data_IF_801757614850
#
_entry.id   IF_801757614850
#
_cell.length_a   1.000
_cell.length_b   1.000
_cell.length_c   1.000
_cell.angle_alpha   90.00
_cell.angle_beta   90.00
_cell.angle_gamma   90.00
#
_symmetry.space_group_name_H-M   'P 1'
#
loop_
_entity.id
_entity.type
_entity.pdbx_description
1 polymer ?
#
# COMPACT_ATOMS: atom_id res chain seq x y z
N UNK A 1 -10.06 7.69 25.08
CA UNK A 1 -10.22 6.54 24.67
C UNK A 1 -11.63 6.25 25.50
N UNK A 2 -11.71 6.44 26.99
CA UNK A 2 -12.89 6.23 27.53
C UNK A 2 -14.29 6.42 27.09
N UNK A 3 -14.33 8.13 26.42
CA UNK A 3 -15.32 8.44 25.37
C UNK A 3 -15.85 7.65 24.39
N UNK A 4 -14.62 7.57 23.33
CA UNK A 4 -15.15 6.49 22.08
C UNK A 4 -15.91 5.03 22.21
N UNK A 5 -15.24 4.87 23.84
CA UNK A 5 -16.13 3.51 23.58
C UNK A 5 -17.54 3.42 24.52
N UNK A 6 -17.69 4.23 25.44
CA UNK A 6 -19.25 5.14 25.81
C UNK A 6 -19.72 5.37 24.64
N UNK A 7 -19.62 6.40 23.60
CA UNK A 7 -19.80 6.79 22.63
C UNK A 7 -20.46 5.54 21.61
N UNK A 8 -19.64 4.60 21.77
CA UNK A 8 -20.70 2.92 20.92
C UNK A 8 -21.40 2.03 22.13
N UNK A 9 -21.11 2.67 23.13
CA UNK A 9 -22.03 2.07 24.23
C UNK A 9 -21.58 0.47 24.41
N UNK A 10 -20.44 0.38 24.21
CA UNK A 10 -19.26 -0.98 24.70
C UNK A 10 -18.73 -0.91 25.84
N UNK A 11 -18.44 -1.92 26.74
CA UNK A 11 -18.06 -1.95 27.68
C UNK A 11 -16.19 -1.67 27.27
N UNK A 12 -15.41 -1.03 27.94
CA UNK A 12 -13.78 -0.96 28.24
C UNK A 12 -13.52 -2.46 27.99
N UNK A 13 -13.91 -3.26 28.72
CA UNK A 13 -13.17 -5.12 28.85
C UNK A 13 -13.59 -5.17 27.31
N UNK A 14 -14.85 -5.09 26.88
CA UNK A 14 -14.96 -5.90 25.47
C UNK A 14 -14.39 -5.23 24.43
N UNK A 15 -14.28 -3.78 24.74
CA UNK A 15 -13.08 -3.21 23.77
C UNK A 15 -11.90 -3.77 23.59
N UNK A 16 -11.39 -3.97 24.72
CA UNK A 16 -10.11 -4.53 25.04
C UNK A 16 -9.98 -5.94 24.35
N UNK A 17 -10.78 -6.59 24.52
CA UNK A 17 -11.36 -8.74 23.95
C UNK A 17 -11.12 -7.86 22.19
N UNK A 18 -12.05 -7.45 22.00
CA UNK A 18 -11.97 -7.53 20.31
C UNK A 18 -10.55 -6.48 19.77
N UNK A 19 -10.13 -5.64 20.86
CA UNK A 19 -8.66 -5.35 20.58
C UNK A 19 -7.50 -6.46 20.44
N UNK A 20 -7.81 -7.06 21.56
CA UNK A 20 -7.04 -8.65 21.42
C UNK A 20 -7.23 -9.69 20.36
N UNK A 21 -8.48 -9.48 19.68
CA UNK A 21 -8.82 -11.09 19.30
C UNK A 21 -8.49 -10.21 17.52
N UNK A 22 -8.92 -9.16 17.74
CA UNK A 22 -8.52 -8.57 16.25
C UNK A 22 -7.39 -7.63 15.45
N UNK A 23 -6.76 -7.06 16.78
CA UNK A 23 -6.03 -5.97 16.34
C UNK A 23 -4.66 -6.61 16.14
N UNK A 24 -4.17 -7.67 16.01
CA UNK A 24 -3.07 -8.41 15.82
C UNK A 24 -2.81 -8.28 14.34
N UNK A 25 -4.15 -8.61 13.91
CA UNK A 25 -3.92 -8.93 12.26
C UNK A 25 -3.56 -7.87 11.33
N UNK A 26 -4.63 -7.21 11.43
CA UNK A 26 -4.67 -5.31 11.12
C UNK A 26 -3.77 -4.62 10.24
N UNK A 27 -2.82 -4.31 11.28
CA UNK A 27 -1.74 -4.05 11.70
C UNK A 27 -0.53 -4.44 10.59
N UNK A 28 -0.28 -5.85 10.75
CA UNK A 28 0.55 -6.18 9.71
C UNK A 28 0.51 -6.41 8.21
N UNK A 29 -0.95 -6.90 8.37
CA UNK A 29 -1.64 -6.55 7.16
C UNK A 29 -1.71 -5.47 6.38
N UNK A 30 -1.93 -4.20 7.07
CA UNK A 30 -1.36 -3.06 6.74
C UNK A 30 -0.06 -2.77 6.40
N UNK A 31 0.83 -2.90 7.08
CA UNK A 31 2.48 -2.98 6.83
C UNK A 31 2.75 -3.33 5.76
N UNK A 32 1.98 -4.65 5.24
CA UNK A 32 2.48 -5.57 3.92
C UNK A 32 1.66 -4.82 2.80
N UNK A 33 0.85 -4.37 2.57
CA UNK A 33 -0.22 -3.62 1.88
C UNK A 33 0.71 -2.20 1.55
N UNK A 34 1.31 -1.49 2.26
CA UNK A 34 1.80 -0.41 2.47
C UNK A 34 2.89 -0.51 1.32
N UNK A 35 3.69 -1.89 1.71
CA UNK A 35 5.49 -2.05 1.41
C UNK A 35 4.61 -2.52 0.01
N UNK A 36 4.11 -3.41 0.12
CA UNK A 36 3.98 -3.58 -1.68
C UNK A 36 3.14 -2.65 -2.67
N UNK A 37 2.29 -2.01 -1.84
CA UNK A 37 1.91 -0.15 -3.03
C UNK A 37 3.43 0.29 -3.14
N UNK A 38 4.02 0.69 -1.95
CA UNK A 38 5.53 1.52 -2.53
C UNK A 38 6.30 0.73 -3.59
N UNK A 39 6.29 -0.78 -3.63
CA UNK A 39 7.30 -1.33 -4.25
C UNK A 39 6.34 -1.35 -5.75
N UNK A 40 5.07 -1.25 -5.93
CA UNK A 40 4.49 -1.35 -7.53
C UNK A 40 4.60 -0.10 -8.23
N UNK A 41 4.87 1.16 -6.98
CA UNK A 41 4.68 2.59 -7.43
C UNK A 41 6.50 2.25 -8.02
N UNK A 42 7.52 1.73 -7.65
CA UNK A 42 9.21 1.89 -7.89
C UNK A 42 8.85 1.02 -9.01
N UNK A 43 7.82 0.07 -9.11
CA UNK A 43 8.05 -1.08 -10.36
C UNK A 43 7.59 -0.48 -11.49
N UNK A 44 6.39 0.33 -11.23
CA UNK A 44 5.69 1.13 -12.71
C UNK A 44 6.58 1.94 -13.11
N UNK A 45 6.76 2.93 -12.28
CA UNK A 45 8.54 3.70 -12.58
C UNK A 45 9.33 3.18 -13.55
N UNK A 46 9.24 2.27 -13.10
CA UNK A 46 11.28 1.75 -13.96
C UNK A 46 10.66 0.82 -14.94
N UNK A 47 9.34 0.62 -15.00
CA UNK A 47 8.81 -0.07 -16.50
C UNK A 47 8.24 1.23 -17.16
N UNK A 48 7.70 2.74 -16.41
CA UNK A 48 7.44 3.21 -17.91
C UNK A 48 9.58 4.07 -18.25
N UNK A 49 10.12 4.59 -17.36
CA UNK A 49 11.62 4.83 -17.51
C UNK A 49 11.78 3.67 -19.18
N UNK A 50 12.36 2.30 -18.58
CA UNK A 50 12.32 1.32 -19.58
C UNK A 50 11.68 1.35 -21.05
N UNK A 51 10.22 1.50 -21.13
CA UNK A 51 9.45 1.71 -22.01
C UNK A 51 10.02 3.34 -23.09
N UNK A 52 10.12 3.90 -22.35
CA UNK A 52 10.40 5.31 -22.84
C UNK A 52 11.92 4.91 -23.54
N UNK A 53 13.21 4.54 -22.79
CA UNK A 53 14.13 4.29 -23.34
C UNK A 53 14.58 3.48 -24.68
N UNK A 54 13.55 2.74 -24.37
CA UNK A 54 13.20 1.24 -25.45
C UNK A 54 11.70 2.17 -26.61
N UNK A 55 11.09 3.50 -26.24
CA UNK A 55 11.24 3.89 -27.45
C UNK A 55 12.14 4.83 -28.32
N UNK A 56 12.88 5.65 -27.55
CA UNK A 56 13.94 6.79 -28.20
C UNK A 56 14.73 6.02 -29.02
N UNK A 57 15.63 4.57 -27.91
CA UNK A 57 16.35 3.43 -29.29
C UNK A 57 15.66 3.09 -30.64
N UNK A 58 14.75 2.57 -30.29
CA UNK A 58 13.94 2.01 -31.50
C UNK A 58 13.42 3.45 -32.51
N UNK A 59 13.30 4.73 -31.87
CA UNK A 59 13.06 5.60 -32.80
C UNK A 59 14.42 6.12 -33.83
N UNK A 60 15.31 6.36 -32.98
CA UNK A 60 16.79 6.72 -33.38
C UNK A 60 16.93 5.69 -34.02
N UNK A 61 17.04 3.90 -34.14
CA UNK A 61 18.14 3.11 -34.76
C UNK A 61 16.53 3.15 -36.10
N UNK A 62 15.20 3.75 -36.13
CA UNK A 62 14.33 3.67 -37.48
C UNK A 62 15.11 4.66 -38.04
N UNK A 63 16.04 5.54 -38.63
CA UNK A 63 16.53 6.62 -38.85
C UNK A 63 15.34 7.48 -39.66
N UNK A 64 15.49 9.08 -39.91
CA UNK A 64 15.28 9.99 -40.81
C UNK A 64 15.74 9.54 -42.20
N UNK A 65 15.01 8.54 -42.74
CA UNK A 65 15.18 7.89 -44.13
C UNK A 65 14.12 9.47 -45.37
#
# INVERSE_FOLDING_TARGET
MADAVRQIGVSELTFYRWRKQYGGMSRDQLRQLKDLQKENERLRKAVADLTLDKLILTEAARGNF
#
